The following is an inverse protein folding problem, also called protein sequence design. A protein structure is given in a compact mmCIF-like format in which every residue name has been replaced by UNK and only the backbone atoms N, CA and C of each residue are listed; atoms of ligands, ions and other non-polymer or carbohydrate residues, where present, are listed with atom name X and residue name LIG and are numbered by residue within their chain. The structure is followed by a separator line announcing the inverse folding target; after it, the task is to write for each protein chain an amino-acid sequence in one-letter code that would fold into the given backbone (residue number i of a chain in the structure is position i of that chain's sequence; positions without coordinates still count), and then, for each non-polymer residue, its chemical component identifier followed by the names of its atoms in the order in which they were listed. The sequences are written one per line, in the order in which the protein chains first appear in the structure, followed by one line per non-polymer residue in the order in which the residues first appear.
data_IF_723575214395
#
_entry.id   IF_723575214395
#
_cell.length_a   1.000
_cell.length_b   1.000
_cell.length_c   1.000
_cell.angle_alpha   90.00
_cell.angle_beta   90.00
_cell.angle_gamma   90.00
#
_symmetry.space_group_name_H-M   'P 1'
#
loop_
_entity.id
_entity.type
_entity.pdbx_description
1 polymer ?
#
# COMPACT_ATOMS: atom_id res chain seq x y z
N UNK A 1 -24.43 -44.97 8.49
CA UNK A 1 -22.89 -44.98 8.75
C UNK A 1 -23.28 -43.73 9.94
N UNK A 2 -22.22 -44.22 10.84
CA UNK A 2 -21.98 -43.06 12.17
C UNK A 2 -20.51 -42.60 11.79
N UNK A 3 -20.72 -41.27 12.09
CA UNK A 3 -19.20 -40.99 11.61
C UNK A 3 -17.97 -41.43 12.81
N UNK A 4 -17.17 -41.86 12.39
CA UNK A 4 -15.97 -42.46 13.70
C UNK A 4 -15.11 -41.06 14.20
N UNK A 5 -14.77 -41.46 15.59
CA UNK A 5 -14.49 -40.44 16.87
C UNK A 5 -12.78 -39.33 16.18
N UNK A 6 -12.40 -40.37 15.23
CA UNK A 6 -11.18 -39.81 14.63
C UNK A 6 -11.89 -38.26 13.26
N UNK A 7 -13.14 -38.97 12.81
CA UNK A 7 -13.45 -37.86 11.67
C UNK A 7 -13.79 -36.48 12.81
N UNK A 8 -14.62 -36.60 13.71
CA UNK A 8 -15.05 -35.69 14.78
C UNK A 8 -13.48 -34.65 14.69
N UNK A 9 -12.69 -35.14 15.25
CA UNK A 9 -11.49 -34.23 15.47
C UNK A 9 -10.78 -33.48 14.58
N UNK A 10 -10.61 -34.36 13.16
CA UNK A 10 -10.31 -33.69 12.26
C UNK A 10 -10.85 -32.26 11.82
N UNK A 11 -12.42 -32.19 11.68
CA UNK A 11 -13.17 -31.76 11.52
C UNK A 11 -13.08 -30.27 12.50
N UNK A 12 -13.42 -30.07 13.53
CA UNK A 12 -12.81 -29.82 14.86
C UNK A 12 -11.18 -28.79 14.73
N UNK A 13 -10.85 -29.26 14.50
CA UNK A 13 -9.56 -29.03 13.67
C UNK A 13 -9.14 -27.86 12.90
N UNK A 14 -10.03 -28.35 12.01
CA UNK A 14 -10.04 -27.39 10.46
C UNK A 14 -11.22 -26.49 10.81
N UNK A 15 -11.96 -26.65 11.40
CA UNK A 15 -12.66 -24.98 12.10
C UNK A 15 -12.13 -24.35 12.85
N UNK A 16 -11.18 -24.47 13.54
CA UNK A 16 -10.34 -23.33 14.89
C UNK A 16 -9.49 -23.10 13.84
N UNK A 17 -8.37 -24.17 13.23
CA UNK A 17 -7.89 -23.46 12.07
C UNK A 17 -8.26 -22.16 11.29
N UNK A 18 -9.61 -22.59 10.54
CA UNK A 18 -9.86 -21.56 9.85
C UNK A 18 -10.64 -20.10 10.73
N UNK A 19 -11.35 -20.97 11.36
CA UNK A 19 -11.27 -19.00 12.21
C UNK A 19 -10.20 -18.90 12.92
N UNK A 20 -9.01 -19.28 13.33
CA UNK A 20 -7.63 -18.28 13.79
C UNK A 20 -7.03 -17.64 12.06
N UNK A 21 -7.33 -18.23 11.04
CA UNK A 21 -7.15 -17.76 9.36
C UNK A 21 -7.66 -16.39 9.17
N UNK A 22 -9.56 -16.40 9.71
CA UNK A 22 -10.36 -15.32 9.45
C UNK A 22 -9.88 -14.08 10.38
N UNK A 23 -9.35 -14.16 11.22
CA UNK A 23 -8.88 -12.87 12.08
C UNK A 23 -7.84 -12.15 11.42
N UNK A 24 -7.74 -11.67 10.04
CA UNK A 24 -6.93 -10.92 8.85
C UNK A 24 -7.60 -9.43 9.69
N UNK A 25 -6.41 -8.75 10.69
CA UNK A 25 -6.37 -7.93 11.36
C UNK A 25 -6.46 -6.80 10.56
N UNK A 26 -7.75 -5.73 10.30
CA UNK A 26 -7.58 -4.68 9.34
C UNK A 26 -6.56 -3.65 10.17
N UNK A 27 -5.01 -3.48 10.32
CA UNK A 27 -4.41 -2.79 10.51
C UNK A 27 -4.81 -0.61 10.30
N UNK A 28 -5.48 -0.49 11.05
CA UNK A 28 -5.56 0.99 10.94
C UNK A 28 -4.49 1.73 11.78
N UNK A 29 -4.17 2.56 11.22
CA UNK A 29 -3.25 3.37 11.87
C UNK A 29 -3.62 4.71 12.44
N UNK A 30 -3.93 4.71 13.88
CA UNK A 30 -4.78 5.14 14.97
C UNK A 30 -3.54 5.68 15.75
N UNK A 31 -3.61 7.70 16.43
CA UNK A 31 -2.82 8.03 16.80
C UNK A 31 -3.04 7.20 18.30
N UNK A 32 -2.78 7.89 19.82
CA UNK A 32 -2.86 7.68 20.74
C UNK A 32 -4.81 8.00 21.21
N UNK A 33 -4.98 8.94 20.82
CA UNK A 33 -6.57 9.29 20.73
C UNK A 33 -7.50 8.79 19.45
N UNK A 34 -6.80 7.38 19.13
CA UNK A 34 -8.00 6.83 18.06
C UNK A 34 -8.34 7.79 16.88
N UNK A 35 -7.45 8.86 16.36
CA UNK A 35 -7.67 9.53 15.47
C UNK A 35 -6.61 8.94 14.32
N UNK A 36 -7.17 8.73 12.98
CA UNK A 36 -6.35 8.44 12.04
C UNK A 36 -5.19 9.68 11.57
N UNK A 37 -4.01 8.78 11.29
CA UNK A 37 -2.77 9.35 11.02
C UNK A 37 -3.24 9.83 10.08
N UNK A 38 -3.10 10.89 9.34
CA UNK A 38 -3.19 11.41 7.68
C UNK A 38 -1.47 11.93 7.66
N UNK A 39 -1.03 11.10 7.60
CA UNK A 39 0.53 11.74 7.06
C UNK A 39 0.50 12.03 5.78
N UNK A 40 0.81 13.74 6.01
CA UNK A 40 0.71 14.55 5.13
C UNK A 40 2.33 14.37 3.92
N UNK A 41 2.05 15.04 2.74
CA UNK A 41 3.63 14.55 1.99
C UNK A 41 5.04 15.09 2.98
N UNK A 42 5.72 14.02 3.10
CA UNK A 42 7.04 14.69 4.24
C UNK A 42 8.06 14.72 2.96
N UNK A 43 8.80 15.47 3.73
CA UNK A 43 10.39 16.14 2.47
C UNK A 43 11.64 14.35 2.59
N UNK A 44 11.71 14.36 1.80
CA UNK A 44 12.87 13.83 0.82
C UNK A 44 13.89 13.70 2.19
N UNK A 45 14.38 14.56 2.48
CA UNK A 45 15.36 14.60 4.00
C UNK A 45 15.09 13.90 5.17
N UNK A 46 13.58 14.16 5.55
CA UNK A 46 13.27 13.50 6.93
C UNK A 46 13.16 12.21 6.71
N UNK A 47 12.31 11.34 5.24
CA UNK A 47 12.40 9.95 4.78
C UNK A 47 14.03 9.86 5.13
N UNK A 48 14.91 10.23 4.54
CA UNK A 48 16.44 9.79 4.61
C UNK A 48 16.80 9.49 5.99
N UNK A 49 16.47 10.79 6.92
CA UNK A 49 16.96 10.48 8.16
C UNK A 49 16.33 9.70 8.83
N UNK A 50 15.15 9.25 8.78
CA UNK A 50 14.19 8.00 9.62
C UNK A 50 14.78 6.62 9.10
N UNK A 51 14.94 6.62 7.83
CA UNK A 51 15.75 5.39 7.24
C UNK A 51 17.53 5.32 8.01
N UNK A 52 17.74 6.35 8.46
CA UNK A 52 19.11 5.94 8.98
C UNK A 52 18.74 5.82 10.24
N UNK A 53 18.22 6.28 10.64
CA UNK A 53 18.00 6.23 12.91
C UNK A 53 17.02 4.63 12.70
N UNK A 54 16.07 4.55 11.81
CA UNK A 54 15.99 2.99 12.21
C UNK A 54 14.53 2.90 13.08
N UNK A 55 14.15 4.19 12.81
CA UNK A 55 12.75 4.27 13.87
C UNK A 55 11.08 3.14 12.96
N UNK A 56 10.16 3.67 14.04
CA UNK A 56 9.30 2.86 13.52
C UNK A 56 8.55 3.91 12.16
N UNK A 57 9.13 5.11 12.11
CA UNK A 57 8.62 6.05 10.83
C UNK A 57 9.16 5.24 9.36
N UNK A 58 10.32 4.69 9.50
CA UNK A 58 10.46 3.95 8.29
C UNK A 58 9.52 2.73 7.73
N UNK A 59 8.79 2.33 8.64
CA UNK A 59 7.81 1.35 8.18
C UNK A 59 6.94 1.99 8.47
N UNK A 60 6.65 3.23 8.77
CA UNK A 60 5.13 3.53 8.22
C UNK A 60 5.05 4.20 6.72
N UNK A 61 6.37 4.68 6.57
CA UNK A 61 6.85 5.41 5.17
C UNK A 61 6.93 4.09 4.14
N UNK A 62 7.33 3.20 4.57
CA UNK A 62 6.82 1.60 3.39
C UNK A 62 5.56 1.30 3.18
N UNK A 63 4.81 1.79 4.44
CA UNK A 63 3.40 1.56 4.45
C UNK A 63 2.60 2.32 3.47
N UNK A 64 3.36 3.40 3.75
CA UNK A 64 2.07 4.65 2.70
C UNK A 64 2.50 4.60 1.24
N UNK A 65 3.94 4.25 1.16
CA UNK A 65 4.24 4.31 -0.61
C UNK A 65 3.23 2.74 -1.02
N UNK A 66 3.62 2.07 -0.19
CA UNK A 66 2.29 0.21 -0.77
C UNK A 66 1.39 0.75 -0.33
N UNK A 67 0.72 1.98 0.28
CA UNK A 67 -0.32 2.38 0.43
C UNK A 67 -0.84 2.77 -1.20
N UNK A 68 -0.21 4.05 -1.73
CA UNK A 68 -0.06 4.75 -2.63
C UNK A 68 -0.21 3.83 -4.35
N UNK A 69 0.72 2.58 -4.18
CA UNK A 69 0.78 1.43 -5.35
C UNK A 69 -0.65 1.14 -5.56
N UNK A 70 -1.03 0.65 -3.95
CA UNK A 70 -2.31 0.04 -4.40
C UNK A 70 -3.36 0.42 -4.39
N UNK A 71 -3.68 2.49 -4.15
CA UNK A 71 -4.14 3.15 -4.85
C UNK A 71 -3.93 3.48 -6.13
N UNK A 72 -2.99 3.23 -6.75
CA UNK A 72 -2.99 3.61 -8.09
C UNK A 72 -3.62 2.17 -8.58
N UNK A 73 -3.15 0.95 -8.57
CA UNK A 73 -3.51 -0.26 -9.15
C UNK A 73 -5.27 -0.10 -9.00
N UNK A 74 -5.80 0.20 -8.01
CA UNK A 74 -7.62 0.42 -7.76
C UNK A 74 -7.51 1.42 -8.49
N UNK A 75 -6.81 2.01 -8.97
CA UNK A 75 -7.46 3.51 -9.93
C UNK A 75 -7.29 3.46 -11.34
N UNK A 76 -6.65 2.74 -12.23
CA UNK A 76 -6.23 2.63 -13.30
C UNK A 76 -7.17 1.07 -14.04
N UNK A 77 -8.02 1.79 -14.52
CA UNK A 77 -9.24 0.78 -14.94
C UNK A 77 -8.24 -0.47 -16.25
N UNK A 78 -8.74 -1.85 -15.97
CA UNK A 78 -7.87 -2.44 -16.82
C UNK A 78 -6.53 -3.00 -16.67
N UNK A 79 -6.08 -2.39 -15.36
CA UNK A 79 -4.71 -2.75 -15.21
C UNK A 79 -4.55 -3.39 -14.07
N UNK A 80 -4.24 -4.67 -13.77
CA UNK A 80 -3.86 -5.15 -12.55
C UNK A 80 -2.89 -5.35 -11.87
N UNK A 81 -2.24 -4.90 -12.35
CA UNK A 81 -0.42 -4.62 -12.35
C UNK A 81 0.21 -3.68 -13.22
N UNK A 82 -0.24 -2.32 -12.85
CA UNK A 82 0.47 -0.98 -13.09
C UNK A 82 1.79 -1.06 -13.40
N UNK A 83 2.17 -1.34 -12.29
CA UNK A 83 3.80 -1.55 -11.84
C UNK A 83 4.38 -2.86 -12.71
N UNK A 84 4.18 -3.46 -13.65
CA UNK A 84 4.66 -4.32 -14.22
C UNK A 84 5.29 -5.17 -13.29
N UNK A 85 4.71 -5.99 -12.31
CA UNK A 85 5.27 -7.18 -11.31
C UNK A 85 6.63 -7.03 -10.60
N UNK A 86 6.87 -5.45 -10.12
CA UNK A 86 7.74 -5.17 -9.45
C UNK A 86 7.65 -5.58 -8.21
N UNK A 87 8.77 -6.02 -7.72
CA UNK A 87 8.54 -6.25 -5.97
C UNK A 87 8.21 -4.97 -5.43
N UNK A 88 7.76 -5.11 -3.66
CA UNK A 88 7.45 -3.49 -3.21
C UNK A 88 9.05 -2.79 -2.43
N UNK A 89 9.72 -3.91 -2.46
CA UNK A 89 11.24 -3.62 -2.05
C UNK A 89 12.04 -2.92 -2.84
N UNK A 90 11.46 -2.99 -3.83
CA UNK A 90 12.53 -2.72 -4.93
C UNK A 90 11.55 -1.27 -5.58
N UNK A 91 10.39 -1.09 -5.37
CA UNK A 91 9.56 0.31 -5.53
C UNK A 91 10.05 0.98 -4.12
N UNK A 92 10.35 0.63 -2.53
CA UNK A 92 10.43 1.05 -2.08
C UNK A 92 12.36 1.82 -2.10
N UNK A 93 13.07 0.99 -2.33
CA UNK A 93 14.68 1.28 -2.72
C UNK A 93 14.66 2.42 -3.43
N UNK A 94 13.86 2.24 -5.02
CA UNK A 94 13.67 3.11 -5.77
C UNK A 94 13.32 5.13 -5.37
N UNK A 95 12.42 5.18 -4.34
CA UNK A 95 11.92 6.24 -3.44
C UNK A 95 13.05 6.62 -2.72
N UNK A 96 13.66 5.76 -2.07
CA UNK A 96 14.39 6.05 -0.97
C UNK A 96 15.67 6.61 -2.06
N UNK A 97 16.08 6.30 -2.90
CA UNK A 97 17.47 6.22 -3.68
C UNK A 97 17.10 7.84 -3.94
N UNK A 98 15.78 8.22 -4.80
CA UNK A 98 15.70 9.34 -4.87
C UNK A 98 15.44 10.05 -4.38
N UNK A 99 15.13 10.19 -2.69
CA UNK A 99 14.93 11.13 -1.84
C UNK A 99 16.60 11.23 -1.03
N UNK A 100 17.71 10.35 -1.02
CA UNK A 100 18.86 10.64 -0.62
C UNK A 100 19.32 11.51 -1.45
N UNK A 101 19.07 11.76 -3.24
CA UNK A 101 19.63 12.33 -4.40
C UNK A 101 18.94 13.88 -4.19
N UNK A 102 17.79 13.68 -3.73
CA UNK A 102 16.79 15.06 -3.78
C UNK A 102 16.70 15.42 -2.13
N UNK A 103 17.04 15.94 -1.45
CA UNK A 103 16.59 15.98 0.06
C UNK A 103 15.81 16.91 0.46
N UNK A 104 15.53 18.38 -0.48
CA UNK A 104 14.60 19.24 -0.46
C UNK A 104 13.26 18.83 -1.09
N UNK A 105 13.42 18.44 -1.76
CA UNK A 105 11.83 17.81 -2.42
C UNK A 105 11.30 16.73 -1.61
N UNK A 106 9.93 16.44 -1.86
CA UNK A 106 8.78 15.81 -1.51
C UNK A 106 8.84 14.35 -1.48
N UNK A 107 8.41 13.35 -0.58
CA UNK A 107 8.21 12.06 -1.52
C UNK A 107 7.19 11.82 -2.28
N UNK A 108 6.34 12.59 -2.37
CA UNK A 108 5.50 12.31 -3.54
C UNK A 108 6.08 12.44 -4.76
N UNK A 109 7.29 13.04 -4.85
CA UNK A 109 8.06 13.51 -5.88
C UNK A 109 8.99 12.73 -6.04
N UNK A 110 9.11 12.11 -5.30
CA UNK A 110 9.89 10.14 -5.78
C UNK A 110 9.15 9.29 -5.85
N UNK A 111 7.56 9.09 -5.43
CA UNK A 111 6.60 8.51 -6.16
C UNK A 111 6.03 8.70 -7.65
N UNK A 112 5.86 9.98 -8.25
CA UNK A 112 5.87 10.69 -9.70
C UNK A 112 6.98 9.94 -10.31
N UNK A 113 8.02 10.56 -10.00
CA UNK A 113 9.26 9.72 -10.52
C UNK A 113 9.46 8.00 -10.55
N UNK A 114 9.20 7.56 -9.70
CA UNK A 114 8.75 6.37 -10.03
C UNK A 114 8.20 5.82 -10.95
N UNK A 115 6.83 6.14 -10.67
CA UNK A 115 5.53 5.65 -11.51
C UNK A 115 6.38 5.88 -13.17
N UNK A 116 6.77 7.28 -13.46
CA UNK A 116 6.83 7.61 -14.79
C UNK A 116 8.27 6.53 -14.88
N UNK A 117 9.16 6.08 -14.35
CA UNK A 117 10.38 5.59 -15.12
C UNK A 117 9.73 4.13 -15.27
N UNK A 118 8.79 3.51 -14.41
CA UNK A 118 8.33 2.37 -15.01
C UNK A 118 7.41 1.94 -15.56
N UNK A 119 7.12 2.97 -16.21
CA UNK A 119 5.93 2.66 -16.84
C UNK A 119 5.65 3.72 -17.95
N UNK A 120 6.39 4.33 -17.91
CA UNK A 120 6.76 5.39 -18.98
C UNK A 120 5.88 6.65 -18.93
N UNK A 121 4.73 6.84 -18.04
CA UNK A 121 3.66 7.78 -18.07
C UNK A 121 4.32 8.72 -16.80
N UNK A 122 3.72 9.87 -16.86
CA UNK A 122 3.56 10.96 -16.06
C UNK A 122 1.92 11.06 -15.34
N UNK A 123 1.94 11.11 -13.59
CA UNK A 123 1.05 10.86 -12.88
C UNK A 123 -0.33 11.54 -13.58
N UNK A 124 -0.29 12.87 -13.97
CA UNK A 124 -1.27 13.47 -14.87
C UNK A 124 -2.28 12.37 -15.02
N UNK A 125 -2.44 11.05 -16.36
CA UNK A 125 -2.73 10.37 -16.54
C UNK A 125 -3.67 9.38 -15.47
N UNK A 126 -3.09 9.27 -14.22
CA UNK A 126 -3.55 8.37 -13.51
C UNK A 126 -4.64 9.68 -11.97
N UNK A 127 -4.78 10.89 -12.18
CA UNK A 127 -5.94 11.55 -12.18
C UNK A 127 -7.33 10.85 -12.11
N UNK A 128 -7.95 10.75 -11.44
CA UNK A 128 -9.11 9.59 -10.95
C UNK A 128 -9.99 10.80 -12.57
N UNK A 129 -10.42 10.62 -13.61
CA UNK A 129 -11.29 11.01 -14.54
C UNK A 129 -12.43 11.30 -13.66
N UNK A 130 -13.08 12.71 -13.71
CA UNK A 130 -13.78 13.22 -13.07
C UNK A 130 -14.98 12.67 -13.04
N UNK A 131 -15.50 12.21 -11.38
CA UNK A 131 -16.53 10.71 -11.84
C UNK A 131 -17.80 11.68 -12.31
N UNK A 132 -17.80 10.29 -13.63
CA UNK A 132 -19.05 10.68 -14.76
C UNK A 132 -20.35 10.72 -14.29
N UNK A 133 -21.08 11.32 -13.86
CA UNK A 133 -22.26 11.28 -13.51
C UNK A 133 -23.02 10.19 -14.07
N UNK A 134 -23.63 9.11 -13.93
CA UNK A 134 -24.43 8.26 -14.26
C UNK A 134 -24.93 9.22 -15.10
N UNK A 135 -25.02 9.19 -16.30
CA UNK A 135 -26.51 9.43 -17.45
C UNK A 135 -27.74 8.45 -17.20
N UNK A 136 -28.41 9.32 -16.44
CA UNK A 136 -29.45 8.64 -16.03
C UNK A 136 -30.11 9.14 -17.17
N UNK A 137 -30.89 8.26 -18.10
CA UNK A 137 -31.33 8.06 -19.11
C UNK A 137 -33.24 8.68 -18.99
N UNK A 138 -33.46 9.97 -19.57
CA UNK A 138 -35.06 10.06 -19.07
C UNK A 138 -35.89 9.15 -19.88
#
# INVERSE_FOLDING_TARGET
MTPTKQNRLLSILLVVFGLIMSSATNVFAYDEHGKFLAWGDGSCGQLTEELKTGQGAATVNKMYIQGFVAGINASVPGNVDFFAGSDMDSRFNFVAKYCEENPLSYVIGGLAEMVRKITGKDMQHLAPQPFQKPKHGM
#
